data_IF_290622396514
#
_entry.id   IF_290622396514
#
_cell.length_a   1.000
_cell.length_b   1.000
_cell.length_c   1.000
_cell.angle_alpha   90.00
_cell.angle_beta   90.00
_cell.angle_gamma   90.00
#
_symmetry.space_group_name_H-M   'P 1'
#
loop_
_entity.id
_entity.type
_entity.pdbx_description
1 polymer ?
#
# COMPACT_ATOMS: atom_id res chain seq x y z
N UNK A 1 -5.85 10.02 -8.08
CA UNK A 1 -5.75 8.72 -8.43
C UNK A 1 -4.91 8.14 -7.42
N UNK A 2 -5.34 6.79 -7.07
CA UNK A 2 -4.70 6.23 -5.72
C UNK A 2 -3.38 5.55 -6.21
N UNK A 3 -2.13 5.94 -6.04
CA UNK A 3 -0.79 5.06 -6.01
C UNK A 3 -0.72 4.61 -4.76
N UNK A 4 -0.30 3.36 -5.00
CA UNK A 4 0.33 2.94 -3.88
C UNK A 4 0.90 1.85 -4.47
N UNK A 5 2.26 1.58 -3.48
CA UNK A 5 3.38 0.23 -3.55
C UNK A 5 3.00 -0.29 -2.56
N UNK A 6 2.95 -1.78 -3.68
CA UNK A 6 2.62 -3.47 -2.78
C UNK A 6 4.06 -3.69 -2.89
N UNK A 7 4.70 -4.14 -0.99
CA UNK A 7 5.81 -5.02 -1.26
C UNK A 7 5.30 -6.24 -0.36
N UNK A 8 5.74 -7.46 -1.68
CA UNK A 8 5.85 -8.70 -0.68
C UNK A 8 6.88 -9.17 0.30
N UNK A 9 6.32 -9.85 1.13
CA UNK A 9 7.33 -9.99 2.24
C UNK A 9 6.91 -11.50 2.94
N UNK A 10 7.99 -12.66 2.93
CA UNK A 10 7.82 -13.89 3.18
C UNK A 10 7.44 -14.21 4.55
N UNK A 11 6.83 -14.32 5.43
CA UNK A 11 6.70 -14.83 6.41
C UNK A 11 8.26 -15.57 7.32
N UNK A 12 8.10 -16.34 6.19
CA UNK A 12 9.36 -17.53 6.71
C UNK A 12 10.58 -17.29 6.69
N UNK A 13 10.96 -16.19 5.45
CA UNK A 13 12.09 -16.03 5.10
C UNK A 13 12.37 -14.83 5.74
N UNK A 14 11.65 -13.59 6.12
CA UNK A 14 12.30 -12.35 6.59
C UNK A 14 12.09 -12.63 7.89
N UNK A 15 13.45 -12.27 8.16
CA UNK A 15 13.56 -11.84 9.76
C UNK A 15 13.03 -10.33 10.45
N UNK A 16 12.96 -10.44 11.69
CA UNK A 16 12.93 -8.52 12.21
C UNK A 16 14.07 -7.78 11.41
N UNK A 17 15.50 -8.32 11.67
CA UNK A 17 15.91 -7.29 11.16
C UNK A 17 16.23 -6.82 9.58
N UNK A 18 15.45 -7.70 8.63
CA UNK A 18 14.85 -7.40 7.20
C UNK A 18 13.84 -6.86 7.28
N UNK A 19 12.78 -6.36 8.50
CA UNK A 19 11.83 -5.22 8.52
C UNK A 19 12.21 -3.99 8.85
N UNK A 20 13.53 -4.21 10.14
CA UNK A 20 13.69 -2.70 10.34
C UNK A 20 14.63 -2.05 9.24
N UNK A 21 15.59 -3.21 8.73
CA UNK A 21 16.15 -2.51 7.24
C UNK A 21 15.04 -1.96 5.91
N UNK A 22 13.66 -2.83 5.90
CA UNK A 22 12.67 -2.14 4.92
C UNK A 22 12.43 -0.90 5.34
N UNK A 23 12.05 -0.66 6.41
CA UNK A 23 11.04 0.38 6.73
C UNK A 23 12.67 1.63 7.18
N UNK A 24 13.64 1.64 7.33
CA UNK A 24 14.71 1.98 6.66
C UNK A 24 14.71 2.72 5.38
N UNK A 25 14.68 1.70 4.71
CA UNK A 25 14.50 2.14 3.10
C UNK A 25 13.28 3.09 2.70
N UNK A 26 12.02 2.58 3.38
CA UNK A 26 10.65 3.38 2.98
C UNK A 26 11.21 5.06 3.98
N UNK A 27 11.77 5.13 4.92
CA UNK A 27 11.84 6.26 5.38
C UNK A 27 13.00 7.30 4.61
N UNK A 28 13.72 6.79 3.67
CA UNK A 28 14.79 7.06 3.33
C UNK A 28 14.20 7.32 1.62
N UNK A 29 13.09 7.32 1.43
CA UNK A 29 12.35 7.47 -0.32
C UNK A 29 10.75 8.07 0.36
N UNK A 30 10.73 9.23 0.47
CA UNK A 30 9.25 9.50 1.14
C UNK A 30 9.07 9.88 -0.48
N UNK A 31 7.46 9.87 -0.38
CA UNK A 31 6.85 10.09 -1.41
C UNK A 31 5.33 10.68 -1.42
N UNK A 32 4.10 10.39 -2.68
CA UNK A 32 3.25 10.10 -2.67
C UNK A 32 2.51 8.87 -2.64
N UNK A 33 2.97 8.07 -2.88
CA UNK A 33 2.54 6.87 -2.94
C UNK A 33 2.32 5.99 -1.47
N UNK A 34 0.80 5.49 -1.31
CA UNK A 34 0.45 4.70 0.01
C UNK A 34 0.96 3.40 0.18
N UNK A 35 1.97 3.20 0.60
CA UNK A 35 2.99 1.81 1.05
C UNK A 35 1.81 0.72 1.48
N UNK A 36 1.93 -0.19 1.50
CA UNK A 36 1.37 -1.50 1.84
C UNK A 36 2.22 -2.60 1.79
N UNK A 37 1.93 -3.94 2.80
CA UNK A 37 2.97 -5.17 2.71
C UNK A 37 1.87 -6.18 2.49
N UNK A 38 1.97 -6.97 1.47
CA UNK A 38 1.37 -8.07 1.72
C UNK A 38 2.66 -9.48 2.51
N UNK A 39 1.73 -9.76 3.47
CA UNK A 39 2.80 -10.58 4.13
C UNK A 39 2.34 -11.86 3.72
N UNK A 40 3.02 -12.54 2.93
CA UNK A 40 2.98 -14.04 2.68
C UNK A 40 3.09 -14.90 3.37
N UNK A 41 2.14 -15.89 4.01
CA UNK A 41 2.39 -16.95 5.17
C UNK A 41 2.08 -18.29 5.13
N UNK A 42 2.56 -19.10 4.95
CA UNK A 42 2.72 -21.09 4.36
C UNK A 42 1.72 -21.35 5.00
N UNK A 43 0.78 -22.13 4.14
CA UNK A 43 -0.82 -22.89 4.25
C UNK A 43 -1.59 -21.64 5.01
N UNK A 44 -1.40 -20.11 5.07
CA UNK A 44 -2.54 -19.36 4.90
C UNK A 44 -2.91 -17.95 4.18
N UNK A 45 -3.55 -17.90 4.44
CA UNK A 45 -4.08 -16.36 3.22
C UNK A 45 -3.07 -15.39 3.66
N UNK A 46 -2.86 -14.50 2.06
CA UNK A 46 -1.75 -13.71 2.38
C UNK A 46 -2.09 -12.25 3.31
N UNK A 47 -1.92 -11.74 4.16
CA UNK A 47 -2.26 -10.47 5.06
C UNK A 47 -1.85 -9.25 4.05
N UNK A 48 -2.75 -8.23 4.15
CA UNK A 48 -2.44 -7.28 3.41
C UNK A 48 -2.82 -6.48 4.24
N UNK A 49 -1.43 -5.28 4.71
CA UNK A 49 -1.25 -4.14 5.59
C UNK A 49 -0.72 -2.96 4.92
N UNK A 50 -2.07 -1.70 5.21
CA UNK A 50 -1.83 -0.70 4.56
C UNK A 50 -1.02 0.37 5.48
N UNK A 51 0.56 0.69 5.45
CA UNK A 51 0.99 1.29 6.46
C UNK A 51 0.14 2.88 6.60
N UNK A 52 0.44 3.51 7.80
CA UNK A 52 0.81 4.64 8.43
C UNK A 52 1.20 5.61 6.74
N UNK A 53 0.17 6.65 7.41
CA UNK A 53 0.97 8.10 5.97
C UNK A 53 2.05 8.52 6.19
N UNK A 54 2.61 8.17 7.57
CA UNK A 54 3.43 8.28 7.42
C UNK A 54 5.50 8.08 6.84
N UNK A 55 4.63 6.45 6.52
CA UNK A 55 5.42 5.73 5.21
C UNK A 55 4.92 5.74 4.13
N UNK A 56 4.22 6.71 3.63
CA UNK A 56 4.11 7.16 1.96
C UNK A 56 5.79 7.32 1.62
N UNK A 57 5.76 6.55 0.39
CA UNK A 57 6.66 6.49 -0.47
C UNK A 57 6.83 6.72 -1.59
N UNK A 58 8.22 6.58 -2.21
CA UNK A 58 8.63 7.54 -3.63
C UNK A 58 7.78 6.05 -4.82
N UNK A 59 7.54 6.00 -5.89
CA UNK A 59 7.02 5.13 -6.77
C UNK A 59 8.89 5.20 -7.46
N UNK A 60 9.69 5.62 -7.80
CA UNK A 60 11.08 5.95 -8.03
C UNK A 60 11.78 4.22 -8.58
N UNK A 61 12.69 4.17 -9.67
CA UNK A 61 13.48 3.04 -9.75
C UNK A 61 14.33 2.63 -8.49
N UNK A 62 14.73 3.70 -8.09
CA UNK A 62 16.22 3.44 -7.53
C UNK A 62 15.73 3.11 -5.30
N UNK A 63 13.85 3.37 -5.39
CA UNK A 63 13.71 2.62 -4.60
C UNK A 63 13.40 0.61 -4.55
N UNK A 64 12.91 1.03 -5.70
CA UNK A 64 12.18 -0.74 -5.92
C UNK A 64 14.05 -1.72 -6.33
N UNK A 65 14.90 -0.99 -6.82
CA UNK A 65 16.29 -1.45 -6.66
C UNK A 65 16.75 -1.86 -5.07
N UNK A 66 16.15 -1.12 -4.39
CA UNK A 66 16.87 -1.01 -2.82
C UNK A 66 16.09 -2.40 -2.15
N UNK A 67 14.62 -1.99 -2.36
CA UNK A 67 13.64 -3.04 -1.59
C UNK A 67 14.20 -4.67 -2.43
N UNK A 68 14.28 -4.67 -3.53
CA UNK A 68 14.61 -5.77 -4.22
C UNK A 68 16.10 -6.18 -3.88
N UNK A 69 17.16 -5.50 -3.76
CA UNK A 69 18.57 -5.96 -2.54
C UNK A 69 17.87 -6.49 -1.38
N UNK A 70 17.17 -6.16 -1.09
CA UNK A 70 16.72 -6.33 0.64
C UNK A 70 15.93 -8.19 0.41
N UNK A 71 14.76 -7.98 -0.37
CA UNK A 71 14.16 -8.94 -0.34
C UNK A 71 13.69 -10.08 -1.32
N UNK A 72 14.69 -9.76 -2.70
CA UNK A 72 14.71 -10.10 -3.87
C UNK A 72 13.84 -9.64 -4.57
N UNK A 73 14.22 -10.51 -6.02
CA UNK A 73 13.27 -9.83 -7.74
C UNK A 73 11.75 -9.95 -7.43
N UNK A 74 10.83 -8.78 -7.94
CA UNK A 74 9.65 -9.21 -8.21
C UNK A 74 8.60 -8.69 -6.77
N UNK A 75 9.33 -8.55 -5.89
CA UNK A 75 8.19 -8.35 -4.54
C UNK A 75 7.99 -6.74 -4.33
N UNK A 76 8.20 -5.94 -5.44
CA UNK A 76 7.67 -5.25 -5.25
C UNK A 76 6.33 -4.93 -6.37
N UNK A 77 5.42 -4.14 -6.34
CA UNK A 77 3.99 -3.71 -7.05
C UNK A 77 3.47 -2.56 -6.98
N UNK A 78 3.61 -1.55 -8.34
CA UNK A 78 3.05 -0.76 -8.31
C UNK A 78 1.60 -0.78 -8.69
N UNK A 79 0.43 -0.27 -7.96
CA UNK A 79 -1.14 0.06 -8.48
C UNK A 79 -1.27 1.48 -8.38
N UNK A 80 -1.51 1.36 -9.46
CA UNK A 80 -2.18 3.15 -9.89
C UNK A 80 -3.75 2.75 -10.70
N UNK A 81 -4.64 3.63 -9.64
CA UNK A 81 -5.89 3.35 -10.08
C UNK A 81 -6.92 4.90 -10.34
N UNK A 82 -7.19 5.13 -10.58
CA UNK A 82 -8.24 6.43 -11.28
C UNK A 82 -8.93 6.05 -9.77
N UNK A 83 -8.98 7.15 -9.53
CA UNK A 83 -10.05 7.57 -8.15
C UNK A 83 -11.60 7.17 -8.69
N UNK A 84 -12.62 6.71 -8.38
CA UNK A 84 -13.93 6.37 -8.54
C UNK A 84 -13.79 7.80 -7.92
N UNK A 85 -14.67 9.06 -8.32
CA UNK A 85 -15.56 9.91 -8.09
C UNK A 85 -16.58 9.27 -7.17
N UNK A 86 -16.95 9.64 -6.12
CA UNK A 86 -18.51 9.22 -5.19
C UNK A 86 -19.13 9.62 -6.45
N UNK A 87 -19.72 9.75 -6.79
CA UNK A 87 -21.31 10.20 -7.47
C UNK A 87 -22.19 10.10 -6.51
N UNK A 88 -22.58 11.04 -6.04
CA UNK A 88 -23.37 11.51 -5.10
C UNK A 88 -24.93 10.55 -5.72
N UNK A 89 -24.96 10.32 -4.92
CA UNK A 89 -26.73 9.40 -5.64
C UNK A 89 -27.54 10.43 -5.35
N UNK A 90 -28.42 10.85 -6.31
CA UNK A 90 -29.61 11.67 -5.91
C UNK A 90 -30.41 10.85 -5.30
N UNK A 91 -30.72 11.09 -4.08
CA UNK A 91 -31.77 10.60 -3.36
C UNK A 91 -33.01 11.09 -3.61
N UNK A 92 -34.27 11.15 -4.56
CA UNK A 92 -35.56 11.63 -4.66
C UNK A 92 -36.11 11.50 -3.42
N UNK A 93 -35.96 9.90 -3.22
CA UNK A 93 -37.02 9.77 -1.85
C UNK A 93 -36.47 10.57 -0.63
N UNK A 94 -35.00 10.99 -0.41
CA UNK A 94 -34.85 11.61 0.84
C UNK A 94 -35.18 13.55 1.26
N UNK A 95 -36.00 13.27 -0.38
CA UNK A 95 -36.80 14.64 -0.05
C UNK A 95 -38.42 14.65 -0.17
N UNK A 96 -38.53 13.15 1.30
CA UNK A 96 -40.33 14.20 1.60
C UNK A 96 -39.97 14.09 3.48
N UNK A 97 -40.72 15.37 3.69
CA UNK A 97 -41.18 15.74 4.78
C UNK A 97 -40.46 16.46 5.59
N UNK A 98 -41.37 18.17 5.35
CA UNK A 98 -41.79 18.88 6.35
C UNK A 98 -43.00 20.03 5.84
N UNK A 99 -43.72 19.16 5.62
CA UNK A 99 -44.84 20.07 5.34
C UNK A 99 -45.80 19.88 6.67
N UNK A 100 -45.29 21.07 7.54
CA UNK A 100 -46.80 21.26 8.44
C UNK A 100 -46.78 22.92 8.68
#
# INVERSE_FOLDING_TARGET
WNNGVLIKVDAQKSSLATLEQLKSIIKNFPGDCTACLKIEIRDNPPILVKLSDEYMTSSEPSFFEKVEELLGEGVIETRCAAVKEKIKKNKPWLKKKNGN
#
